data_IF_461282804479
#
_entry.id   IF_461282804479
#
_cell.length_a   1.000
_cell.length_b   1.000
_cell.length_c   1.000
_cell.angle_alpha   90.00
_cell.angle_beta   90.00
_cell.angle_gamma   90.00
#
_symmetry.space_group_name_H-M   'P 1'
#
loop_
_entity.id
_entity.type
_entity.pdbx_description
1 polymer ?
#
# COMPACT_ATOMS: atom_id res chain seq x y z
N UNK A 1 2.56 -20.52 4.35
CA UNK A 1 0.86 -20.57 4.09
C UNK A 1 1.04 -19.12 3.11
N UNK A 2 0.42 -19.90 1.68
CA UNK A 2 0.58 -19.39 0.34
C UNK A 2 -1.39 -18.45 0.33
N UNK A 3 -1.19 -17.59 0.59
CA UNK A 3 -2.31 -16.59 0.52
C UNK A 3 -3.45 -16.67 -0.65
N UNK A 4 -2.05 -16.90 -1.52
CA UNK A 4 -3.04 -16.50 -3.14
C UNK A 4 -3.62 -17.79 -3.65
N UNK A 5 -2.50 -19.24 -2.90
CA UNK A 5 -3.32 -20.37 -2.89
C UNK A 5 -4.80 -21.06 -2.31
N UNK A 6 -4.81 -20.11 -1.40
CA UNK A 6 -5.96 -20.14 -0.24
C UNK A 6 -7.47 -19.11 -1.05
N UNK A 7 -7.02 -18.01 -1.43
CA UNK A 7 -7.87 -17.32 -2.31
C UNK A 7 -8.13 -17.97 -3.80
N UNK A 8 -7.53 -19.05 -3.92
CA UNK A 8 -7.73 -19.48 -5.48
C UNK A 8 -8.54 -20.98 -4.70
N UNK A 9 -8.32 -20.99 -3.91
CA UNK A 9 -8.77 -23.06 -3.61
C UNK A 9 -10.35 -22.75 -2.56
N UNK A 10 -10.46 -21.60 -2.13
CA UNK A 10 -11.49 -21.29 -0.96
C UNK A 10 -12.63 -20.13 -1.72
N UNK A 11 -13.71 -19.89 -1.39
CA UNK A 11 -14.59 -18.93 -1.15
C UNK A 11 -15.03 -18.04 -0.08
N UNK A 12 -14.11 -18.73 1.31
CA UNK A 12 -14.63 -18.56 2.85
C UNK A 12 -14.02 -17.14 2.83
N UNK A 13 -14.59 -16.23 3.04
CA UNK A 13 -13.90 -14.49 3.55
C UNK A 13 -13.66 -15.37 5.03
N UNK A 14 -13.90 -16.42 6.00
CA UNK A 14 -13.52 -16.34 7.24
C UNK A 14 -12.26 -17.00 7.27
N UNK A 15 -11.47 -17.75 6.40
CA UNK A 15 -9.96 -18.87 6.48
C UNK A 15 -9.12 -17.03 5.89
N UNK A 16 -9.82 -16.94 5.12
CA UNK A 16 -8.61 -15.22 4.74
C UNK A 16 -8.38 -14.48 5.99
N UNK A 17 -9.57 -13.93 6.38
CA UNK A 17 -9.67 -13.67 7.52
C UNK A 17 -8.90 -14.04 8.72
N UNK A 18 -9.03 -14.92 8.92
CA UNK A 18 -8.19 -15.82 9.95
C UNK A 18 -6.64 -15.77 9.99
N UNK A 19 -6.62 -15.66 8.56
CA UNK A 19 -4.72 -15.90 7.86
C UNK A 19 -4.02 -14.50 8.00
N UNK A 20 -5.17 -13.58 8.51
CA UNK A 20 -4.41 -11.94 8.20
C UNK A 20 -4.47 -11.44 9.53
N UNK A 21 -5.48 -12.54 10.45
CA UNK A 21 -5.35 -11.81 11.50
C UNK A 21 -4.08 -13.15 12.85
N UNK A 22 -3.73 -13.66 12.15
CA UNK A 22 -2.45 -14.71 12.28
C UNK A 22 -1.26 -13.86 12.62
N UNK A 23 -0.57 -13.61 13.27
CA UNK A 23 0.46 -12.12 13.54
C UNK A 23 1.74 -12.66 12.60
N UNK A 24 1.91 -14.13 12.81
CA UNK A 24 3.08 -14.42 11.73
C UNK A 24 3.15 -14.25 10.07
N UNK A 25 1.76 -15.14 9.60
CA UNK A 25 1.11 -14.89 8.26
C UNK A 25 1.14 -13.18 7.76
N UNK A 26 0.43 -12.67 9.00
CA UNK A 26 0.23 -10.96 8.58
C UNK A 26 1.65 -10.60 8.54
N UNK A 27 2.52 -10.68 9.49
CA UNK A 27 3.94 -9.24 9.00
C UNK A 27 5.14 -10.16 7.98
N UNK A 28 4.45 -11.63 8.07
CA UNK A 28 5.51 -12.04 6.52
C UNK A 28 5.06 -11.48 5.02
N UNK A 29 3.90 -11.16 5.19
CA UNK A 29 3.11 -10.52 4.12
C UNK A 29 3.36 -9.05 3.69
N UNK A 30 3.14 -8.08 5.41
CA UNK A 30 3.43 -7.41 5.32
C UNK A 30 4.83 -6.56 4.53
N UNK A 31 5.87 -7.77 4.75
CA UNK A 31 7.42 -8.03 4.92
C UNK A 31 7.64 -7.86 3.65
N UNK A 32 7.22 -8.94 2.75
CA UNK A 32 6.68 -8.83 1.20
C UNK A 32 6.10 -8.00 0.23
N UNK A 33 5.27 -7.44 0.72
CA UNK A 33 4.46 -5.90 0.06
C UNK A 33 5.78 -4.64 0.12
N UNK A 34 6.41 -4.43 1.45
CA UNK A 34 7.55 -3.85 1.63
C UNK A 34 8.61 -4.25 0.11
N UNK A 35 9.19 -5.06 0.92
CA UNK A 35 10.13 -5.38 -0.63
C UNK A 35 9.91 -5.49 -2.50
N UNK A 36 9.10 -5.92 -2.24
CA UNK A 36 7.90 -5.29 -3.76
C UNK A 36 7.96 -4.03 -3.91
N UNK A 37 7.55 -3.26 -3.30
CA UNK A 37 7.46 -1.72 -2.98
C UNK A 37 9.01 -1.15 -3.33
N UNK A 38 9.69 -1.97 -2.72
CA UNK A 38 11.21 -1.13 -2.41
C UNK A 38 11.73 -1.77 -4.16
N UNK A 39 11.83 -2.77 -4.40
CA UNK A 39 11.83 -3.53 -5.54
C UNK A 39 11.50 -2.49 -6.82
N UNK A 40 10.19 -1.91 -6.92
CA UNK A 40 9.72 -1.02 -7.85
C UNK A 40 9.99 -0.07 -7.90
N UNK A 41 10.27 0.96 -6.83
CA UNK A 41 10.98 2.45 -6.40
C UNK A 41 12.42 1.93 -7.02
N UNK A 42 13.27 1.00 -7.07
CA UNK A 42 14.15 0.95 -7.53
C UNK A 42 14.29 0.82 -8.68
N UNK A 43 13.44 0.16 -9.50
CA UNK A 43 13.62 -0.31 -10.92
C UNK A 43 13.13 0.89 -11.82
N UNK A 44 12.01 1.79 -11.22
CA UNK A 44 12.16 3.19 -11.83
C UNK A 44 13.04 4.28 -10.92
N UNK A 45 13.97 4.75 -10.46
CA UNK A 45 14.70 5.56 -10.04
C UNK A 45 14.41 6.69 -10.36
N UNK A 46 14.55 7.37 -11.65
CA UNK A 46 14.12 8.22 -12.18
C UNK A 46 12.85 9.13 -12.11
N UNK A 47 11.98 8.31 -12.27
CA UNK A 47 10.54 8.49 -11.75
C UNK A 47 10.15 9.27 -10.49
N UNK A 48 10.93 8.02 -9.79
CA UNK A 48 10.39 8.54 -7.90
C UNK A 48 11.57 9.55 -7.62
N UNK A 49 12.36 9.53 -8.01
CA UNK A 49 13.39 10.45 -7.41
C UNK A 49 12.77 12.36 -7.37
N UNK A 50 12.14 12.20 -8.11
CA UNK A 50 11.74 13.68 -7.50
C UNK A 50 10.60 13.62 -6.70
N UNK A 51 10.06 12.51 -5.68
CA UNK A 51 9.16 12.66 -4.74
C UNK A 51 9.99 12.38 -3.73
N UNK A 52 11.30 12.19 -3.61
CA UNK A 52 11.48 12.06 -2.63
C UNK A 52 12.25 13.38 -2.00
N UNK A 53 12.13 13.61 -0.84
CA UNK A 53 12.88 14.94 -0.09
C UNK A 53 14.05 14.79 0.60
N UNK A 54 14.88 16.07 0.71
CA UNK A 54 16.16 15.89 1.47
C UNK A 54 17.76 15.30 0.38
N UNK A 55 17.47 15.23 -0.72
CA UNK A 55 18.76 14.85 -1.73
C UNK A 55 18.57 13.15 -0.69
N UNK A 56 18.07 12.45 -0.52
CA UNK A 56 18.53 10.68 -0.72
C UNK A 56 18.44 10.37 -1.94
N UNK A 57 19.23 9.42 -2.18
CA UNK A 57 18.77 8.64 -3.24
C UNK A 57 17.76 7.72 -3.30
N UNK A 58 17.25 6.89 -4.26
CA UNK A 58 16.18 5.77 -4.10
C UNK A 58 16.19 4.79 -3.00
N UNK A 59 17.31 4.45 -3.50
CA UNK A 59 17.99 3.47 -2.43
C UNK A 59 18.25 4.03 -1.16
N UNK A 60 18.67 4.48 -0.69
CA UNK A 60 18.86 5.08 0.68
C UNK A 60 17.51 5.61 0.95
N UNK A 61 16.11 5.52 0.23
CA UNK A 61 15.03 6.15 0.81
C UNK A 61 14.34 5.02 0.81
N UNK A 62 14.52 3.79 0.31
CA UNK A 62 14.07 2.51 0.37
C UNK A 62 14.53 1.54 1.40
N UNK A 63 15.84 1.98 1.83
CA UNK A 63 16.57 0.66 3.06
C UNK A 63 15.68 1.34 4.63
N UNK A 64 15.76 2.90 4.74
CA UNK A 64 15.26 3.66 5.66
C UNK A 64 13.57 3.62 6.11
N UNK A 65 13.02 3.58 5.03
CA UNK A 65 11.67 4.55 5.28
C UNK A 65 11.10 3.34 4.41
N UNK A 66 10.96 2.39 3.69
CA UNK A 66 10.20 1.62 2.88
C UNK A 66 10.41 -0.29 3.54
N UNK A 67 11.53 -0.44 3.45
CA UNK A 67 11.89 -2.02 3.91
C UNK A 67 11.74 -2.54 5.42
N UNK A 68 11.89 -1.00 6.39
CA UNK A 68 11.67 -1.48 7.34
C UNK A 68 10.28 -1.97 7.81
N UNK A 69 10.21 -2.98 8.95
CA UNK A 69 8.47 -2.74 9.69
C UNK A 69 8.35 -1.54 10.13
N UNK A 70 7.32 -1.48 10.58
CA UNK A 70 6.66 -0.45 11.52
C UNK A 70 7.24 1.17 10.91
N UNK A 71 7.83 1.53 9.87
CA UNK A 71 7.35 2.72 9.01
C UNK A 71 6.53 2.92 8.51
N UNK A 72 6.18 4.45 8.61
CA UNK A 72 4.62 4.66 8.10
C UNK A 72 4.72 5.00 6.47
N UNK A 73 3.81 4.52 5.66
CA UNK A 73 3.62 4.59 4.60
C UNK A 73 2.60 5.87 3.79
N UNK A 74 3.35 6.21 2.88
CA UNK A 74 2.82 7.74 2.37
C UNK A 74 2.18 7.28 0.74
N UNK A 75 2.04 8.48 0.00
CA UNK A 75 1.59 8.64 -1.59
C UNK A 75 2.85 7.54 -2.53
N UNK A 76 3.91 8.04 -1.91
CA UNK A 76 5.09 7.21 -2.88
C UNK A 76 4.88 5.63 -2.84
N UNK A 77 4.96 5.08 -1.47
CA UNK A 77 4.25 3.68 -0.83
C UNK A 77 3.40 3.02 -2.09
N UNK A 78 1.93 3.34 -1.96
CA UNK A 78 0.87 3.59 -2.86
C UNK A 78 1.20 3.39 -4.26
N UNK A 79 0.81 4.46 -5.05
CA UNK A 79 2.02 4.09 -6.39
C UNK A 79 2.48 2.81 -6.89
N UNK A 80 3.74 3.42 -5.79
CA UNK A 80 4.77 2.03 -6.19
C UNK A 80 3.73 1.14 -5.66
N UNK A 81 3.51 0.72 -4.67
CA UNK A 81 2.64 -0.64 -4.94
C UNK A 81 1.44 -1.33 -5.52
N UNK A 82 0.96 -0.19 -6.19
CA UNK A 82 -0.53 -0.28 -6.74
C UNK A 82 0.12 -0.73 -8.41
N UNK A 83 1.11 0.27 -8.51
CA UNK A 83 1.88 -0.42 -9.95
C UNK A 83 2.65 -1.14 -10.12
N UNK A 84 2.88 -1.89 -9.44
CA UNK A 84 3.95 -3.38 -9.12
C UNK A 84 2.52 -4.56 -9.35
N UNK A 85 1.63 -4.38 -8.69
CA UNK A 85 0.52 -5.19 -8.49
C UNK A 85 -0.53 -5.33 -9.58
N UNK A 86 -0.54 -4.37 -10.28
CA UNK A 86 -1.16 -3.65 -10.95
C UNK A 86 -2.75 -3.50 -11.11
N UNK A 87 -2.54 -2.99 -10.38
CA UNK A 87 -4.86 -2.93 -9.18
C UNK A 87 -4.67 -1.60 -9.08
N UNK A 88 -5.65 -1.00 -9.15
CA UNK A 88 -6.47 0.34 -8.52
C UNK A 88 -7.37 0.58 -7.52
N UNK A 89 -6.65 2.00 -6.56
CA UNK A 89 -6.49 1.57 -5.11
C UNK A 89 -6.99 3.25 -5.02
N UNK A 90 -8.10 3.42 -4.42
CA UNK A 90 -8.67 4.72 -4.24
C UNK A 90 -8.81 5.08 -2.65
N UNK A 91 -8.45 6.15 -1.74
CA UNK A 91 -8.13 6.62 -0.90
C UNK A 91 -9.16 7.50 -0.91
N UNK A 92 -9.90 7.60 0.15
CA UNK A 92 -10.72 8.86 0.88
C UNK A 92 -10.03 9.66 2.20
N UNK A 93 -10.08 10.64 2.10
CA UNK A 93 -8.97 11.33 2.78
C UNK A 93 -10.16 12.23 3.90
N UNK A 94 -10.47 11.81 5.15
CA UNK A 94 -11.03 12.50 6.40
C UNK A 94 -10.14 13.49 7.07
N UNK A 95 -9.47 14.78 6.60
CA UNK A 95 -9.27 15.39 7.23
C UNK A 95 -10.02 16.47 8.28
N UNK A 96 -10.20 17.66 8.99
CA UNK A 96 -10.72 18.06 9.76
C UNK A 96 -11.62 19.67 8.99
N UNK A 97 -11.51 19.69 7.69
CA UNK A 97 -11.52 20.56 6.65
C UNK A 97 -13.39 20.63 6.55
N UNK A 98 -13.92 21.77 6.75
CA UNK A 98 -15.33 21.95 6.66
C UNK A 98 -15.65 21.70 5.65
N UNK A 99 -15.47 21.05 4.72
CA UNK A 99 -15.63 20.34 3.33
C UNK A 99 -15.84 19.15 2.72
N UNK A 100 -16.29 19.07 1.59
CA UNK A 100 -16.35 17.33 0.83
C UNK A 100 -14.93 16.53 0.85
N UNK A 101 -15.36 15.41 1.23
CA UNK A 101 -14.79 14.52 1.51
C UNK A 101 -13.24 14.37 0.42
N UNK A 102 -12.30 14.74 0.01
CA UNK A 102 -11.48 14.98 -0.64
C UNK A 102 -10.55 12.95 -0.83
N UNK A 103 -10.47 13.07 -2.37
CA UNK A 103 -10.03 11.54 -2.53
C UNK A 103 -8.94 11.68 -3.18
N UNK A 104 -8.35 10.47 -3.64
CA UNK A 104 -7.22 9.96 -4.66
C UNK A 104 -7.15 8.82 -4.78
N UNK A 105 -7.20 8.95 -6.32
CA UNK A 105 -6.91 7.15 -7.10
C UNK A 105 -5.69 6.92 -7.83
N UNK A 106 -5.34 5.57 -7.29
CA UNK A 106 -3.50 5.09 -8.00
C UNK A 106 -3.84 4.40 -8.73
N UNK A 107 -3.33 4.02 -9.53
CA UNK A 107 -2.93 5.38 -11.31
C UNK A 107 -4.32 6.42 -11.50
N UNK A 108 -4.10 7.36 -11.25
CA UNK A 108 -5.04 8.60 -11.52
C UNK A 108 -6.19 7.65 -13.13
N UNK A 109 -7.11 8.38 -13.25
CA UNK A 109 -8.05 7.85 -13.93
C UNK A 109 -8.86 6.55 -13.98
N UNK A 110 -7.93 5.81 -13.13
CA UNK A 110 -8.33 4.11 -13.08
C UNK A 110 -9.74 4.00 -12.71
N UNK A 111 -10.08 3.31 -12.79
CA UNK A 111 -11.63 2.60 -11.70
C UNK A 111 -11.17 1.39 -10.66
N UNK A 112 -11.16 2.46 -9.36
CA UNK A 112 -10.69 1.67 -8.15
C UNK A 112 -11.49 0.43 -7.74
N UNK A 113 -11.42 -0.49 -7.71
CA UNK A 113 -11.80 -1.68 -6.92
C UNK A 113 -10.89 -2.04 -5.53
N UNK A 114 -11.11 -1.15 -4.60
CA UNK A 114 -9.75 -1.32 -3.68
C UNK A 114 -10.06 -0.02 -2.72
N UNK A 115 -10.85 0.19 -1.72
CA UNK A 115 -11.24 2.18 -1.39
C UNK A 115 -10.40 1.81 0.53
N UNK A 116 -9.87 3.07 0.41
CA UNK A 116 -8.99 3.10 2.02
C UNK A 116 -10.10 3.92 2.30
N UNK A 117 -9.82 4.47 3.65
CA UNK A 117 -9.62 5.67 4.48
C UNK A 117 -8.85 6.02 4.88
N UNK A 118 -8.07 7.04 4.70
CA UNK A 118 -6.75 7.60 5.48
C UNK A 118 -7.66 8.57 6.57
N UNK A 119 -7.44 8.42 7.30
CA UNK A 119 -6.88 9.14 8.92
C UNK A 119 -5.67 9.51 9.30
N UNK A 120 -5.26 10.80 10.07
CA UNK A 120 -4.19 11.13 10.47
C UNK A 120 -3.19 10.14 11.11
N UNK A 121 -2.22 9.20 10.63
CA UNK A 121 -1.25 8.47 10.55
C UNK A 121 -1.77 6.94 10.71
N UNK A 122 -2.83 7.43 10.16
CA UNK A 122 -3.67 5.40 10.09
C UNK A 122 -5.04 4.93 8.71
N UNK A 123 -4.65 3.82 8.11
CA UNK A 123 -5.57 3.10 6.87
C UNK A 123 -6.59 2.22 7.45
N UNK A 124 -7.98 2.76 7.02
CA UNK A 124 -9.05 1.46 7.27
C UNK A 124 -9.04 0.89 5.36
N UNK A 125 -10.07 0.15 5.72
CA UNK A 125 -10.76 -0.86 4.59
C UNK A 125 -12.13 -0.03 4.05
N UNK A 126 -12.50 0.47 3.10
CA UNK A 126 -13.94 0.82 2.82
C UNK A 126 -14.62 -0.22 2.07
N UNK A 127 -15.97 -0.45 2.47
CA UNK A 127 -16.77 -1.22 1.76
C UNK A 127 -17.86 -0.52 0.85
N UNK A 128 -17.98 -0.42 -0.51
CA UNK A 128 -19.51 0.01 -0.93
C UNK A 128 -20.71 -0.44 -1.19
#
# INVERSE_FOLDING_TARGET
MDLIEVCEKQQNLQDLWSSFNDQNVSDYMVVYLRLLTSGYLQRKPSFFQHFIEGGRSIKEFCQQEVEPMSRESDHIHIIALAAALNVTIRVEYMDRGDGEVNHHTFPEGGDPRIFLLYRPGHYDILYK
#
